data_IF_286986434675
#
_entry.id   IF_286986434675
#
_cell.length_a   1.000
_cell.length_b   1.000
_cell.length_c   1.000
_cell.angle_alpha   90.00
_cell.angle_beta   90.00
_cell.angle_gamma   90.00
#
_symmetry.space_group_name_H-M   'P 1'
#
loop_
_entity.id
_entity.type
_entity.pdbx_description
1 polymer ?
#
# COMPACT_ATOMS: atom_id res chain seq x y z
N UNK A 1 14.24 11.13 1.39
CA UNK A 1 13.85 11.91 2.41
C UNK A 1 12.77 13.10 1.28
N UNK A 2 11.70 13.49 1.77
CA UNK A 2 11.12 14.49 0.89
C UNK A 2 12.33 15.46 1.20
N UNK A 3 12.51 16.38 0.01
CA UNK A 3 13.12 17.56 0.27
C UNK A 3 12.14 18.62 -0.41
N UNK A 4 11.72 19.92 0.09
CA UNK A 4 11.03 20.28 -0.81
C UNK A 4 9.85 21.11 0.13
N UNK A 5 8.83 22.08 -0.17
CA UNK A 5 7.50 22.20 0.73
C UNK A 5 6.91 21.38 0.87
N UNK A 6 6.55 20.99 2.17
CA UNK A 6 5.70 20.29 2.61
C UNK A 6 4.17 20.35 2.83
N UNK A 7 3.83 21.70 2.31
CA UNK A 7 2.52 22.47 2.68
C UNK A 7 1.28 21.76 1.73
N UNK A 8 0.66 20.85 2.17
CA UNK A 8 -0.28 20.29 1.47
C UNK A 8 -1.43 20.96 1.02
N UNK A 9 -2.41 21.31 -0.31
CA UNK A 9 -3.11 21.86 -0.46
C UNK A 9 -4.43 21.57 0.42
N UNK A 10 -4.97 22.43 0.25
CA UNK A 10 -6.73 21.55 0.39
C UNK A 10 -6.58 20.62 -0.25
N UNK A 11 -7.30 19.28 0.34
CA UNK A 11 -7.55 17.99 -0.24
C UNK A 11 -8.91 18.20 -0.27
N UNK A 12 -9.56 18.33 -1.36
CA UNK A 12 -11.10 17.20 -1.13
C UNK A 12 -11.60 16.08 -1.35
N UNK A 13 -12.64 15.81 -0.21
CA UNK A 13 -12.94 14.43 -0.45
C UNK A 13 -13.81 13.93 -1.58
N UNK A 14 -12.90 13.24 -2.47
CA UNK A 14 -13.16 12.16 -3.53
C UNK A 14 -14.54 11.13 -3.18
N UNK A 15 -15.59 11.12 -3.47
CA UNK A 15 -16.41 10.35 -3.54
C UNK A 15 -16.25 9.21 -3.99
N UNK A 16 -16.68 8.02 -2.63
CA UNK A 16 -16.44 6.89 -3.39
C UNK A 16 -15.15 6.21 -3.09
N UNK A 17 -14.15 7.19 -2.06
CA UNK A 17 -12.81 6.52 -1.61
C UNK A 17 -12.89 7.01 0.01
N UNK A 18 -12.73 5.96 0.60
CA UNK A 18 -12.64 5.91 2.66
C UNK A 18 -10.67 5.76 2.76
N UNK A 19 -10.53 6.73 3.90
CA UNK A 19 -8.90 6.28 3.93
C UNK A 19 -9.29 6.17 5.45
N UNK A 20 -8.17 4.87 6.21
CA UNK A 20 -8.13 4.18 7.30
C UNK A 20 -6.92 4.37 7.91
N UNK A 21 -6.39 5.32 9.01
CA UNK A 21 -4.86 5.43 8.96
C UNK A 21 -4.99 4.77 10.76
N UNK A 22 -3.71 4.19 10.96
CA UNK A 22 -3.14 3.83 12.41
C UNK A 22 -2.16 3.63 12.69
N UNK A 23 -1.97 3.40 13.86
CA UNK A 23 -0.76 3.28 14.54
C UNK A 23 0.07 1.51 14.75
N UNK A 24 0.35 1.52 13.82
CA UNK A 24 0.15 -0.69 13.80
C UNK A 24 1.78 -1.29 14.52
N UNK A 25 2.63 -0.12 15.09
CA UNK A 25 3.86 -0.26 15.50
C UNK A 25 4.66 -1.22 14.50
N UNK A 26 4.85 -1.26 13.16
CA UNK A 26 6.05 -1.73 12.50
C UNK A 26 7.15 -1.57 12.84
N UNK A 27 7.72 -0.54 12.81
CA UNK A 27 8.76 0.03 12.98
C UNK A 27 8.98 0.95 14.44
N UNK A 28 8.16 1.70 14.69
CA UNK A 28 8.39 2.58 15.72
C UNK A 28 7.13 2.92 16.29
N UNK A 29 7.23 2.86 17.49
CA UNK A 29 5.77 3.66 18.62
C UNK A 29 5.07 4.99 18.37
N UNK A 30 4.11 5.24 18.42
CA UNK A 30 3.56 6.47 18.65
C UNK A 30 3.71 7.12 17.19
N UNK A 31 3.56 6.54 15.87
CA UNK A 31 3.67 7.09 15.07
C UNK A 31 2.53 6.36 13.69
N UNK A 32 1.63 7.07 12.92
CA UNK A 32 1.03 6.06 12.06
C UNK A 32 1.91 5.89 11.13
N UNK A 33 1.24 4.65 10.82
CA UNK A 33 2.38 3.87 9.57
C UNK A 33 1.88 2.69 8.96
N UNK A 34 0.62 2.69 9.23
CA UNK A 34 -0.57 1.91 8.16
C UNK A 34 -1.26 2.75 7.63
N UNK A 35 -1.74 2.65 6.79
CA UNK A 35 -2.97 3.53 5.76
C UNK A 35 -3.56 1.99 4.78
N UNK A 36 -4.78 2.22 5.42
CA UNK A 36 -6.02 1.40 4.16
C UNK A 36 -6.39 2.80 3.47
N UNK A 37 -6.64 2.09 2.35
CA UNK A 37 -7.83 2.94 1.11
C UNK A 37 -8.36 2.02 1.05
N UNK A 38 -10.00 2.32 0.56
CA UNK A 38 -11.10 1.61 0.46
C UNK A 38 -11.73 2.47 -0.99
N UNK A 39 -11.22 1.81 -1.77
CA UNK A 39 -12.00 2.47 -3.46
C UNK A 39 -13.71 2.00 -3.26
N UNK A 40 -14.48 2.62 -4.42
CA UNK A 40 -15.43 2.18 -4.97
C UNK A 40 -15.85 1.07 -5.15
N UNK A 41 -16.80 -0.10 -5.05
CA UNK A 41 -16.70 -1.19 -5.99
C UNK A 41 -16.23 -1.13 -7.67
N UNK A 42 -17.42 0.01 -8.11
CA UNK A 42 -17.16 0.36 -9.51
C UNK A 42 -15.77 1.00 -9.84
N UNK A 43 -14.89 1.11 -9.07
CA UNK A 43 -13.47 1.88 -9.37
C UNK A 43 -12.30 1.13 -10.30
N UNK A 44 -12.02 1.89 -11.42
CA UNK A 44 -11.62 1.30 -12.46
C UNK A 44 -9.26 1.25 -11.85
N UNK A 45 -8.65 0.36 -11.58
CA UNK A 45 -7.41 0.82 -10.93
C UNK A 45 -6.20 0.57 -11.87
N UNK A 46 -5.05 1.44 -12.50
CA UNK A 46 -4.35 1.18 -13.02
C UNK A 46 -3.13 1.70 -11.89
N UNK A 47 -2.64 1.16 -12.57
CA UNK A 47 -0.65 1.53 -11.88
C UNK A 47 0.84 0.89 -12.53
N UNK A 48 1.70 1.76 -12.41
CA UNK A 48 2.92 1.55 -12.58
C UNK A 48 4.00 0.79 -11.48
N UNK A 49 4.46 0.06 -11.52
CA UNK A 49 5.66 -0.81 -10.92
C UNK A 49 6.95 0.08 -11.33
N UNK A 50 7.66 -0.21 -10.58
CA UNK A 50 9.24 -0.37 -10.44
C UNK A 50 9.60 -1.20 -11.08
N UNK A 51 10.81 -0.92 -12.37
CA UNK A 51 11.63 -2.13 -13.58
C UNK A 51 12.39 -2.65 -12.62
N UNK A 52 13.20 -2.43 -11.83
CA UNK A 52 13.96 -2.77 -10.85
C UNK A 52 14.10 -3.75 -10.55
N UNK A 53 15.18 -5.02 -11.25
CA UNK A 53 14.90 -6.47 -10.65
C UNK A 53 14.58 -6.94 -9.79
N UNK A 54 15.34 -6.27 -8.37
CA UNK A 54 15.14 -6.62 -7.21
C UNK A 54 13.50 -6.06 -6.55
N UNK A 55 12.34 -6.67 -7.14
CA UNK A 55 11.30 -6.22 -6.61
C UNK A 55 11.20 -6.76 -5.16
N UNK A 56 10.49 -5.96 -4.70
CA UNK A 56 9.93 -6.42 -2.93
C UNK A 56 8.87 -7.26 -3.56
N UNK A 57 8.35 -8.25 -2.41
CA UNK A 57 7.23 -9.05 -2.55
C UNK A 57 6.17 -8.40 -2.33
N UNK A 58 5.93 -7.05 -1.91
CA UNK A 58 4.15 -6.24 -2.24
C UNK A 58 4.33 -6.01 -3.45
N UNK A 59 5.34 -5.75 -3.81
CA UNK A 59 5.11 -5.10 -5.78
C UNK A 59 5.20 -6.33 -6.55
N UNK A 60 5.23 -7.38 -6.25
CA UNK A 60 4.95 -8.85 -6.93
C UNK A 60 3.32 -9.23 -6.66
N UNK A 61 3.13 -8.99 -5.65
CA UNK A 61 1.69 -9.38 -5.13
C UNK A 61 0.57 -8.16 -6.07
N UNK A 62 0.92 -6.56 -6.01
CA UNK A 62 0.38 -5.54 -6.25
C UNK A 62 0.56 -6.26 -7.63
N UNK A 63 1.36 -6.48 -8.86
CA UNK A 63 1.24 -6.80 -9.82
C UNK A 63 0.14 -7.93 -10.31
N UNK A 64 0.59 -8.94 -9.64
CA UNK A 64 -0.33 -10.35 -9.08
C UNK A 64 -1.82 -9.52 -9.39
N UNK A 65 -2.18 -9.16 -8.04
CA UNK A 65 -3.85 -8.79 -7.85
C UNK A 65 -4.66 -7.89 -9.49
N UNK A 66 -3.82 -6.63 -9.45
CA UNK A 66 -4.24 -6.10 -10.48
C UNK A 66 -4.31 -6.80 -11.68
N UNK A 67 -3.79 -7.31 -12.28
CA UNK A 67 -3.70 -8.85 -13.31
C UNK A 67 -5.25 -9.17 -13.37
N UNK A 68 -5.71 -9.66 -12.31
CA UNK A 68 -7.04 -10.34 -11.81
C UNK A 68 -8.12 -9.45 -12.14
N UNK A 69 -7.90 -8.68 -11.36
CA UNK A 69 -8.87 -7.75 -11.19
C UNK A 69 -8.48 -6.42 -10.46
N UNK A 70 -10.06 -5.22 -10.97
CA UNK A 70 -9.90 -4.13 -10.28
C UNK A 70 -9.36 -3.72 -8.41
N UNK A 71 -8.55 -3.13 -7.78
CA UNK A 71 -8.31 -3.24 -6.54
C UNK A 71 -9.68 -2.54 -5.79
N UNK A 72 -10.12 -3.22 -4.85
CA UNK A 72 -10.74 -2.69 -4.03
C UNK A 72 -10.15 -1.66 -2.84
N UNK A 73 -9.64 -2.56 -2.42
CA UNK A 73 -8.79 -2.01 -1.13
C UNK A 73 -7.23 -1.98 -1.63
N UNK A 74 -6.45 -0.88 -0.50
CA UNK A 74 -5.03 -1.02 -1.00
C UNK A 74 -4.35 -0.47 0.63
N UNK A 75 -3.81 -1.29 0.69
CA UNK A 75 -2.58 -1.51 2.25
C UNK A 75 -1.03 -1.08 2.38
N UNK A 76 -0.70 0.07 2.85
CA UNK A 76 0.42 0.91 2.65
C UNK A 76 1.29 1.05 4.02
N UNK A 77 2.13 0.20 4.04
CA UNK A 77 2.75 0.38 5.14
C UNK A 77 4.23 1.27 5.04
N UNK A 78 4.84 2.08 6.56
CA UNK A 78 6.12 2.72 6.58
C UNK A 78 6.92 1.74 7.51
N UNK A 79 8.35 2.40 7.60
CA UNK A 79 8.85 1.28 8.54
C UNK A 79 9.49 0.13 7.98
N UNK A 80 8.85 -0.51 7.08
CA UNK A 80 9.57 -2.32 6.79
C UNK A 80 8.87 -2.08 5.21
N UNK A 81 10.38 -2.22 4.49
CA UNK A 81 10.02 -2.37 2.84
C UNK A 81 9.76 -3.87 2.42
N UNK A 82 10.20 -4.82 3.46
CA UNK A 82 9.67 -5.80 3.17
C UNK A 82 10.44 -6.54 1.31
N UNK A 83 11.56 -6.12 1.10
CA UNK A 83 12.50 -6.23 0.37
C UNK A 83 13.67 -7.11 0.82
N UNK A 84 13.91 -8.60 -0.32
CA UNK A 84 14.97 -9.42 -0.02
C UNK A 84 14.87 -10.40 1.13
N UNK A 85 13.37 -10.61 1.33
CA UNK A 85 12.70 -11.15 2.49
C UNK A 85 12.43 -12.49 2.03
N UNK A 86 12.52 -13.07 1.14
CA UNK A 86 12.02 -14.07 0.21
C UNK A 86 10.61 -14.85 0.23
N UNK A 87 10.91 -16.24 0.71
CA UNK A 87 9.61 -16.72 0.90
C UNK A 87 8.64 -16.40 1.74
N UNK A 88 9.45 -15.95 3.10
CA UNK A 88 8.28 -15.63 4.21
C UNK A 88 8.38 -14.03 3.83
N UNK A 89 8.47 -13.33 3.19
CA UNK A 89 8.47 -12.08 2.78
C UNK A 89 6.80 -12.14 1.88
N UNK A 90 6.73 -12.73 0.73
CA UNK A 90 5.77 -13.35 -0.26
C UNK A 90 4.48 -13.63 0.72
N UNK A 91 4.99 -14.56 1.53
CA UNK A 91 3.50 -15.40 2.50
C UNK A 91 2.79 -14.25 3.23
N UNK A 92 4.02 -13.04 3.89
CA UNK A 92 3.84 -11.99 4.85
C UNK A 92 2.63 -10.70 3.96
N UNK A 93 3.14 -10.65 2.51
CA UNK A 93 2.41 -10.03 1.80
C UNK A 93 1.03 -10.41 1.20
N UNK A 94 1.28 -12.04 0.93
CA UNK A 94 0.02 -12.31 0.58
C UNK A 94 -1.08 -11.98 2.00
N UNK A 95 -1.05 -12.53 3.18
CA UNK A 95 -1.43 -12.38 4.20
C UNK A 95 -1.77 -11.14 4.80
N UNK A 96 -1.36 -9.77 4.59
CA UNK A 96 -1.53 -8.66 4.62
C UNK A 96 -3.04 -8.71 3.84
N UNK A 97 -2.40 -8.41 2.16
CA UNK A 97 -4.41 -9.01 1.44
C UNK A 97 -5.19 -9.68 1.67
N UNK A 98 -5.24 -10.81 2.31
CA UNK A 98 -5.99 -11.64 2.79
C UNK A 98 -6.93 -10.95 4.22
N UNK A 99 -6.01 -10.09 4.86
CA UNK A 99 -6.69 -9.77 5.76
C UNK A 99 -7.91 -8.81 5.63
N UNK A 100 -7.77 -8.52 4.65
CA UNK A 100 -9.18 -7.25 3.42
C UNK A 100 -9.95 -7.86 3.42
#
# INVERSE_FOLDING_TARGET
MAVGDLSMPVMHPVKGVRIGITEAYIRYKNRKDLVVFELAEQANTAAVFTTNAFCAAPVQVAKANLAQANSRYLIINTGNANAGTGTTGMANALRSCTAL
#
